data_IF_517664066426
#
_entry.id   IF_517664066426
#
_cell.length_a   1.000
_cell.length_b   1.000
_cell.length_c   1.000
_cell.angle_alpha   90.00
_cell.angle_beta   90.00
_cell.angle_gamma   90.00
#
_symmetry.space_group_name_H-M   'P 1'
#
loop_
_entity.id
_entity.type
_entity.pdbx_description
1 polymer ?
#
# COMPACT_ATOMS: atom_id res chain seq x y z
N UNK A 1 -17.74 -19.25 26.86
CA UNK A 1 -17.14 -20.56 27.78
C UNK A 1 -17.09 -21.34 26.44
N UNK A 2 -16.36 -22.22 25.89
CA UNK A 2 -16.18 -22.84 24.81
C UNK A 2 -16.87 -24.54 24.87
N UNK A 3 -17.74 -25.28 24.80
CA UNK A 3 -18.26 -26.52 24.63
C UNK A 3 -17.51 -27.43 24.56
N UNK A 4 -16.68 -28.35 25.25
CA UNK A 4 -15.87 -29.39 24.46
C UNK A 4 -17.03 -30.41 23.94
N UNK A 5 -16.22 -30.97 23.41
CA UNK A 5 -16.85 -32.44 22.55
C UNK A 5 -16.32 -33.42 22.76
N UNK A 6 -16.72 -34.76 22.73
CA UNK A 6 -15.99 -35.86 23.44
C UNK A 6 -16.44 -36.74 22.36
N UNK A 7 -15.64 -38.21 22.19
CA UNK A 7 -16.35 -39.10 21.30
C UNK A 7 -16.69 -40.10 21.90
N UNK A 8 -17.54 -40.93 21.52
CA UNK A 8 -18.11 -42.42 22.07
C UNK A 8 -17.25 -42.95 23.11
N UNK A 9 -15.82 -42.87 22.65
CA UNK A 9 -15.01 -43.78 23.60
C UNK A 9 -14.55 -42.65 24.85
N UNK A 10 -15.23 -41.54 25.11
CA UNK A 10 -14.80 -40.70 26.14
C UNK A 10 -13.94 -39.58 26.37
N UNK A 11 -13.41 -39.91 24.93
CA UNK A 11 -11.97 -38.70 24.51
C UNK A 11 -11.99 -36.86 24.19
N UNK A 12 -11.35 -36.42 24.81
CA UNK A 12 -11.94 -34.64 24.36
C UNK A 12 -11.34 -34.57 22.78
N UNK A 13 -12.46 -34.61 21.95
CA UNK A 13 -11.77 -34.02 20.35
C UNK A 13 -11.66 -32.67 19.92
N UNK A 14 -10.34 -32.34 20.07
CA UNK A 14 -10.14 -30.80 19.23
C UNK A 14 -11.43 -30.61 18.04
N UNK A 15 -11.91 -29.55 18.19
CA UNK A 15 -12.87 -28.99 17.11
C UNK A 15 -11.55 -28.60 15.98
N UNK A 16 -11.08 -28.87 14.99
CA UNK A 16 -10.37 -28.42 14.10
C UNK A 16 -11.13 -28.04 13.21
N UNK A 17 -11.26 -26.70 13.24
CA UNK A 17 -11.77 -25.63 12.54
C UNK A 17 -11.18 -25.44 10.67
N UNK A 18 -11.96 -26.25 9.70
CA UNK A 18 -11.88 -26.28 8.54
C UNK A 18 -11.01 -25.28 7.68
N UNK A 19 -10.41 -25.50 7.12
CA UNK A 19 -9.54 -24.12 6.03
C UNK A 19 -10.32 -24.04 4.47
N UNK A 20 -11.70 -24.24 4.99
CA UNK A 20 -13.11 -24.40 3.80
C UNK A 20 -13.54 -22.63 3.75
N UNK A 21 -12.82 -21.71 4.28
CA UNK A 21 -13.33 -20.28 3.69
C UNK A 21 -12.89 -19.67 2.57
N UNK A 22 -11.38 -20.80 2.43
CA UNK A 22 -10.45 -19.63 1.66
C UNK A 22 -10.80 -19.99 -0.10
N UNK A 23 -11.59 -21.52 -0.05
CA UNK A 23 -12.20 -22.05 -1.21
C UNK A 23 -13.33 -20.83 -2.11
N UNK A 24 -14.26 -20.50 -1.41
CA UNK A 24 -15.11 -19.80 -1.50
C UNK A 24 -14.39 -18.02 -2.29
N UNK A 25 -12.98 -17.68 -1.75
CA UNK A 25 -12.49 -16.69 -2.36
C UNK A 25 -11.56 -16.73 -3.23
N UNK A 26 -11.15 -17.73 -4.23
CA UNK A 26 -10.85 -17.92 -5.44
C UNK A 26 -11.78 -18.08 -6.13
N UNK A 27 -12.89 -18.60 -6.17
CA UNK A 27 -14.20 -18.53 -7.11
C UNK A 27 -14.70 -17.12 -7.49
N UNK A 28 -15.14 -16.55 -6.64
CA UNK A 28 -15.40 -14.68 -6.66
C UNK A 28 -14.41 -13.93 -7.49
N UNK A 29 -12.98 -13.68 -7.49
CA UNK A 29 -12.15 -13.44 -8.13
C UNK A 29 -11.84 -13.59 -9.68
N UNK A 30 -12.35 -14.86 -9.67
CA UNK A 30 -12.29 -15.88 -11.52
C UNK A 30 -13.13 -15.14 -12.04
N UNK A 31 -14.35 -14.78 -11.68
CA UNK A 31 -15.62 -14.46 -12.59
C UNK A 31 -15.79 -13.27 -13.01
N UNK A 32 -15.16 -11.97 -11.96
CA UNK A 32 -15.08 -10.68 -12.49
C UNK A 32 -14.28 -10.36 -13.94
N UNK A 33 -13.28 -12.01 -13.80
CA UNK A 33 -11.95 -10.91 -15.05
C UNK A 33 -12.44 -11.63 -16.46
N UNK A 34 -13.49 -12.39 -16.34
CA UNK A 34 -14.16 -13.23 -17.38
C UNK A 34 -14.97 -11.87 -18.63
N UNK A 35 -15.57 -11.01 -18.07
CA UNK A 35 -16.39 -10.22 -18.45
C UNK A 35 -15.84 -9.52 -19.62
N UNK A 36 -14.67 -8.60 -19.65
CA UNK A 36 -14.07 -7.80 -20.43
C UNK A 36 -13.36 -8.64 -21.73
N UNK A 37 -13.97 -9.61 -22.43
CA UNK A 37 -13.60 -10.56 -23.25
C UNK A 37 -13.76 -10.87 -24.40
N UNK A 38 -14.37 -9.11 -24.85
CA UNK A 38 -14.28 -8.94 -26.44
C UNK A 38 -14.26 -7.50 -26.57
N UNK A 39 -13.89 -6.89 -27.88
CA UNK A 39 -14.30 -7.82 -29.27
C UNK A 39 -13.09 -7.43 -29.94
N UNK A 40 -12.48 -8.62 -30.35
CA UNK A 40 -11.19 -8.46 -31.53
C UNK A 40 -11.12 -9.62 -32.63
N UNK A 41 -11.21 -9.20 -33.65
CA UNK A 41 -11.72 -10.35 -34.94
C UNK A 41 -12.03 -9.97 -36.22
N UNK A 42 -11.38 -9.71 -37.06
CA UNK A 42 -11.65 -9.13 -38.37
C UNK A 42 -10.68 -8.33 -38.89
N UNK A 43 -9.37 -9.19 -39.89
CA UNK A 43 -8.18 -9.12 -40.30
C UNK A 43 -8.65 -8.64 -42.09
N UNK A 44 -7.79 -7.67 -42.62
CA UNK A 44 -7.61 -7.36 -44.28
C UNK A 44 -7.03 -6.30 -44.44
N UNK A 45 -6.51 -6.46 -45.98
CA UNK A 45 -4.98 -6.25 -46.35
C UNK A 45 -4.25 -4.55 -46.49
N UNK A 46 -3.22 -4.77 -46.75
CA UNK A 46 -2.52 -3.53 -47.58
C UNK A 46 -2.62 -2.16 -47.16
N UNK A 47 -1.45 -1.39 -47.12
CA UNK A 47 -0.54 -1.53 -48.12
C UNK A 47 0.62 -1.06 -47.74
N UNK A 48 1.91 -0.74 -48.57
CA UNK A 48 3.45 -0.55 -48.36
C UNK A 48 3.31 1.02 -48.39
N UNK A 49 4.60 1.47 -47.58
CA UNK A 49 5.66 2.55 -48.02
C UNK A 49 6.80 2.40 -46.47
N UNK A 50 8.47 2.30 -47.39
CA UNK A 50 9.31 2.80 -46.94
C UNK A 50 9.31 4.57 -46.92
N UNK A 51 10.66 5.00 -46.12
CA UNK A 51 11.53 4.85 -45.30
C UNK A 51 11.90 5.82 -44.63
N UNK A 52 13.63 6.44 -43.92
CA UNK A 52 14.39 5.86 -43.71
C UNK A 52 15.33 6.95 -42.40
N UNK A 53 16.88 6.16 -42.48
CA UNK A 53 18.03 6.64 -41.76
C UNK A 53 17.44 7.33 -40.21
N UNK A 54 18.41 6.66 -39.30
CA UNK A 54 19.52 7.44 -38.60
C UNK A 54 19.68 8.44 -38.26
N UNK A 55 20.26 8.98 -37.16
CA UNK A 55 21.36 8.15 -36.42
C UNK A 55 21.98 8.82 -34.94
N UNK A 56 23.30 8.39 -34.48
CA UNK A 56 23.47 8.31 -33.09
C UNK A 56 24.02 9.58 -32.22
N UNK A 57 24.06 10.39 -31.25
CA UNK A 57 25.17 10.00 -30.55
C UNK A 57 25.22 10.34 -28.64
N UNK A 58 25.61 9.97 -28.18
CA UNK A 58 26.56 9.80 -26.63
C UNK A 58 26.09 10.23 -25.28
N UNK A 59 26.63 9.97 -24.25
CA UNK A 59 26.46 10.18 -22.85
C UNK A 59 27.76 11.86 -23.08
N UNK A 60 27.42 12.81 -22.00
CA UNK A 60 28.24 12.73 -20.64
C UNK A 60 28.00 14.22 -19.84
N UNK A 61 27.34 13.77 -18.52
CA UNK A 61 27.97 14.55 -16.86
C UNK A 61 27.99 16.09 -16.68
N UNK A 62 27.87 16.12 -16.07
CA UNK A 62 28.18 16.98 -14.94
C UNK A 62 28.42 18.50 -14.04
N UNK A 63 28.06 18.51 -12.67
CA UNK A 63 28.48 20.03 -11.71
C UNK A 63 27.88 20.76 -11.85
N UNK A 64 26.92 21.29 -10.95
CA UNK A 64 27.51 22.94 -9.83
C UNK A 64 26.72 22.83 -8.59
N UNK A 65 27.15 23.75 -7.54
CA UNK A 65 26.53 23.78 -6.48
C UNK A 65 26.44 25.62 -6.34
N UNK A 66 25.70 26.48 -5.31
CA UNK A 66 25.15 26.39 -4.30
C UNK A 66 24.10 27.82 -4.32
N UNK A 67 23.36 28.25 -2.89
CA UNK A 67 23.84 27.60 -1.40
C UNK A 67 22.38 27.93 -0.89
N UNK A 68 22.57 27.19 0.18
CA UNK A 68 21.82 27.39 2.10
C UNK A 68 21.37 28.41 2.53
N UNK A 69 20.77 28.60 3.68
CA UNK A 69 20.14 29.25 4.68
C UNK A 69 18.72 29.32 5.68
N UNK A 70 18.86 28.37 6.99
CA UNK A 70 19.49 27.49 7.75
C UNK A 70 18.58 27.50 9.01
N UNK A 71 18.39 26.37 9.75
CA UNK A 71 17.56 26.23 10.80
C UNK A 71 18.06 25.03 11.33
N UNK A 72 18.11 25.13 12.72
CA UNK A 72 18.71 24.21 13.46
C UNK A 72 17.64 22.65 14.17
N UNK A 73 18.02 22.15 13.73
CA UNK A 73 16.80 20.67 14.33
C UNK A 73 18.16 19.56 14.41
N UNK A 74 17.76 18.78 15.51
CA UNK A 74 18.55 17.60 16.12
C UNK A 74 19.46 16.60 15.26
N UNK A 75 20.79 16.97 15.68
CA UNK A 75 21.76 15.51 15.08
C UNK A 75 21.54 14.52 14.68
N UNK A 76 21.11 13.81 13.51
CA UNK A 76 21.83 12.68 12.97
C UNK A 76 23.05 12.37 13.31
N UNK A 77 22.96 11.47 14.40
CA UNK A 77 24.53 10.36 14.36
C UNK A 77 24.60 10.15 13.10
N UNK A 78 25.69 10.61 11.99
CA UNK A 78 25.92 9.63 10.94
C UNK A 78 26.27 7.85 11.27
N UNK A 79 25.46 7.46 11.52
CA UNK A 79 24.91 5.95 11.22
C UNK A 79 25.37 5.38 9.94
N UNK A 80 26.85 5.56 8.95
CA UNK A 80 27.40 4.89 8.24
C UNK A 80 26.93 3.39 7.69
N UNK A 81 26.41 2.91 8.72
CA UNK A 81 26.54 1.26 9.13
C UNK A 81 24.93 0.86 8.98
N UNK A 82 24.57 1.46 8.78
CA UNK A 82 22.60 1.36 8.68
C UNK A 82 22.83 0.28 7.11
N UNK A 83 22.40 -1.09 7.90
CA UNK A 83 21.46 -1.82 6.32
C UNK A 83 21.42 -1.52 5.06
N UNK A 84 21.84 -2.29 3.86
CA UNK A 84 21.24 -1.91 2.76
C UNK A 84 19.24 -2.39 2.42
N UNK A 85 19.08 -3.51 2.96
CA UNK A 85 17.76 -3.89 3.38
C UNK A 85 16.56 -2.31 3.89
N UNK A 86 17.02 -1.85 5.01
CA UNK A 86 17.11 -0.64 6.35
C UNK A 86 16.64 0.41 4.95
N UNK A 87 17.76 1.00 4.18
CA UNK A 87 17.92 1.80 3.17
C UNK A 87 17.07 1.40 2.04
N UNK A 88 15.92 0.21 1.79
CA UNK A 88 15.42 -0.34 0.44
C UNK A 88 13.88 0.10 0.94
N UNK A 89 13.82 -0.79 2.54
CA UNK A 89 12.34 -0.58 3.32
C UNK A 89 12.02 0.97 3.30
N UNK A 90 12.95 2.64 3.56
CA UNK A 90 12.46 3.45 4.02
C UNK A 90 12.10 4.03 2.62
N UNK A 91 12.94 3.95 1.73
CA UNK A 91 12.47 4.13 0.25
C UNK A 91 11.46 3.71 -0.03
N UNK A 92 10.83 2.29 0.10
CA UNK A 92 9.57 2.10 -0.66
C UNK A 92 8.68 2.85 0.75
N UNK A 93 8.70 2.90 1.98
CA UNK A 93 8.21 3.35 3.24
C UNK A 93 7.74 5.07 2.35
N UNK A 94 8.33 5.93 1.76
CA UNK A 94 8.31 7.28 1.26
C UNK A 94 7.14 6.82 -0.05
N UNK A 95 7.93 5.77 -0.80
CA UNK A 95 6.50 5.50 -2.05
C UNK A 95 4.92 5.10 -1.60
N UNK A 96 5.12 4.39 -0.14
CA UNK A 96 3.73 4.26 0.17
C UNK A 96 3.00 5.23 1.13
N UNK A 97 3.59 5.87 1.65
CA UNK A 97 3.11 7.17 2.72
C UNK A 97 2.62 8.30 1.78
N UNK A 98 3.85 8.69 0.98
CA UNK A 98 3.77 9.98 0.25
C UNK A 98 3.13 10.21 -0.85
N UNK A 99 2.93 8.79 -1.76
CA UNK A 99 2.27 8.80 -3.33
C UNK A 99 1.47 8.04 -3.29
N UNK A 100 0.91 6.92 -1.88
CA UNK A 100 0.06 6.11 -2.05
C UNK A 100 -0.61 6.39 -0.63
N UNK A 101 -0.64 7.03 0.60
CA UNK A 101 -1.60 7.51 1.12
C UNK A 101 -1.84 7.16 2.30
N UNK A 102 -0.84 5.75 2.90
CA UNK A 102 -1.18 5.11 3.56
C UNK A 102 -1.12 5.60 5.07
N UNK A 103 -1.90 4.91 5.99
CA UNK A 103 -1.58 4.89 7.31
C UNK A 103 -0.42 4.24 8.04
N UNK A 104 0.25 5.15 8.96
CA UNK A 104 1.30 4.06 9.50
C UNK A 104 1.39 2.53 9.65
N UNK A 105 0.26 2.02 10.26
CA UNK A 105 -0.13 0.87 10.30
C UNK A 105 0.22 0.27 8.99
N UNK A 106 -1.00 0.36 7.95
CA UNK A 106 -0.85 0.05 6.78
C UNK A 106 -0.18 0.07 6.26
N UNK A 107 1.22 0.77 6.57
CA UNK A 107 2.54 1.13 5.86
C UNK A 107 3.59 -0.21 6.19
N UNK A 108 3.45 -0.27 7.46
CA UNK A 108 3.96 -1.64 8.17
C UNK A 108 3.71 -3.04 7.94
N UNK A 109 2.15 -3.44 7.39
CA UNK A 109 1.65 -4.19 7.28
C UNK A 109 2.31 -4.77 5.59
N UNK A 110 2.40 -3.43 5.40
CA UNK A 110 2.50 -3.48 3.28
C UNK A 110 3.91 -3.87 3.32
N UNK A 111 4.89 -3.43 4.51
CA UNK A 111 6.28 -3.76 4.09
C UNK A 111 6.82 -5.32 4.67
N UNK A 112 6.38 -5.68 5.33
CA UNK A 112 5.93 -7.04 6.31
C UNK A 112 5.81 -8.08 5.37
N UNK A 113 4.69 -7.94 4.57
CA UNK A 113 3.81 -8.68 3.85
C UNK A 113 4.44 -9.38 2.94
N UNK A 114 4.60 -11.05 2.61
CA UNK A 114 4.64 -11.90 2.45
C UNK A 114 4.44 -11.81 0.68
N UNK A 115 3.62 -10.79 0.55
CA UNK A 115 2.81 -10.64 -0.76
C UNK A 115 2.92 -9.16 -1.12
N UNK A 116 3.86 -8.68 -0.11
CA UNK A 116 3.90 -6.96 -0.35
C UNK A 116 5.62 -6.60 -0.85
N UNK A 117 6.16 -6.10 -0.06
CA UNK A 117 7.55 -6.25 -0.15
C UNK A 117 8.43 -6.92 0.60
N UNK A 118 7.62 -7.85 1.61
CA UNK A 118 8.62 -9.00 2.21
C UNK A 118 10.08 -8.55 3.23
N UNK A 119 10.05 -7.60 3.96
CA UNK A 119 11.30 -7.05 4.51
C UNK A 119 11.33 -7.75 5.67
N UNK A 120 12.35 -7.76 6.19
CA UNK A 120 12.55 -8.06 7.60
C UNK A 120 11.62 -7.04 8.40
N UNK A 121 11.35 -7.25 9.70
CA UNK A 121 10.40 -6.78 10.98
C UNK A 121 11.43 -6.05 10.97
N UNK A 122 12.43 -5.61 11.47
CA UNK A 122 13.62 -4.49 11.34
C UNK A 122 13.57 -3.46 10.52
N UNK A 123 14.06 -4.15 9.48
CA UNK A 123 13.95 -2.72 8.15
C UNK A 123 12.07 -2.34 8.28
N UNK A 124 11.62 -3.10 8.55
CA UNK A 124 10.31 -2.28 7.77
C UNK A 124 10.31 -1.26 9.42
N UNK A 125 10.31 -1.43 10.79
CA UNK A 125 10.25 -0.72 11.41
C UNK A 125 11.28 0.10 11.75
N UNK A 126 12.08 0.58 10.80
CA UNK A 126 13.41 1.48 10.87
C UNK A 126 12.60 2.31 9.80
N UNK A 127 12.24 1.96 8.58
CA UNK A 127 11.47 2.15 8.39
C UNK A 127 10.61 3.21 8.30
N UNK A 128 9.48 2.82 9.02
CA UNK A 128 8.39 3.28 10.15
C UNK A 128 8.84 4.49 11.03
N UNK A 129 10.05 4.44 11.77
CA UNK A 129 10.68 5.33 12.48
C UNK A 129 11.57 6.13 12.24
N UNK A 130 11.94 6.21 10.40
CA UNK A 130 12.79 7.05 9.64
C UNK A 130 11.67 8.03 8.51
N UNK A 131 10.17 7.05 8.30
CA UNK A 131 10.07 7.80 6.91
C UNK A 131 8.78 9.33 7.82
N UNK A 132 9.56 10.48 6.82
CA UNK A 132 8.62 11.99 6.85
C UNK A 132 7.46 11.65 6.48
N UNK A 133 6.79 11.49 6.75
CA UNK A 133 5.16 11.85 6.20
C UNK A 133 4.26 12.60 6.74
N UNK A 134 3.32 13.07 6.52
CA UNK A 134 1.73 13.66 7.31
C UNK A 134 0.59 12.26 7.39
N UNK A 135 0.61 12.05 8.06
CA UNK A 135 -0.59 10.79 8.29
C UNK A 135 -1.54 11.19 8.39
N UNK A 136 -1.97 13.04 9.03
CA UNK A 136 -3.40 13.45 9.27
C UNK A 136 -3.76 13.73 7.60
N UNK A 137 -2.90 14.39 6.52
CA UNK A 137 -2.69 14.58 4.90
C UNK A 137 -3.26 13.08 4.47
N UNK A 138 -2.25 12.35 4.63
CA UNK A 138 -2.60 11.17 4.40
C UNK A 138 -4.40 10.17 4.44
N UNK A 139 -4.62 10.59 6.07
CA UNK A 139 -6.07 10.44 6.33
C UNK A 139 -7.15 11.08 5.29
N UNK A 140 -6.20 12.48 5.23
CA UNK A 140 -7.94 12.92 4.47
C UNK A 140 -7.72 13.15 2.85
N UNK A 141 -6.39 12.77 2.47
CA UNK A 141 -6.74 12.10 0.54
C UNK A 141 -7.38 10.79 1.01
N UNK A 142 -7.01 9.38 1.69
CA UNK A 142 -7.66 8.33 1.39
C UNK A 142 -9.15 8.95 1.91
N UNK A 143 -9.64 9.57 2.78
CA UNK A 143 -11.26 10.33 3.10
C UNK A 143 -11.66 10.89 1.64
N UNK A 144 -10.81 11.86 1.06
CA UNK A 144 -11.58 12.73 -0.29
C UNK A 144 -11.80 11.38 -1.58
N UNK A 145 -10.76 9.88 -1.51
CA UNK A 145 -11.27 9.30 -2.45
C UNK A 145 -12.23 8.20 -2.32
N UNK A 146 -12.72 8.28 -1.12
CA UNK A 146 -13.78 7.11 -0.22
C UNK A 146 -15.36 8.11 -0.54
N UNK A 147 -14.86 9.76 -0.32
CA UNK A 147 -15.62 10.59 -0.58
C UNK A 147 -16.59 10.97 -1.75
N UNK A 148 -15.83 11.06 -2.62
CA UNK A 148 -15.90 12.10 -4.01
C UNK A 148 -15.99 10.63 -4.88
N UNK A 149 -15.16 9.58 -5.33
CA UNK A 149 -15.07 8.58 -5.89
C UNK A 149 -16.11 7.48 -5.69
N UNK A 150 -16.10 7.28 -4.42
CA UNK A 150 -16.89 6.10 -4.16
C UNK A 150 -18.07 6.52 -3.45
N UNK A 151 -18.43 7.82 -3.76
CA UNK A 151 -19.58 8.79 -3.20
C UNK A 151 -20.15 8.07 -1.38
N UNK A 152 -19.20 7.86 -0.62
CA UNK A 152 -19.29 7.30 0.30
C UNK A 152 -19.65 8.50 1.73
N UNK A 153 -20.98 8.06 2.75
CA UNK A 153 -21.21 9.12 3.85
C UNK A 153 -20.07 9.44 4.57
N UNK A 154 -19.75 10.56 5.00
CA UNK A 154 -18.94 11.17 5.99
C UNK A 154 -18.59 10.20 7.40
N UNK A 155 -19.65 9.34 8.07
CA UNK A 155 -20.09 8.60 9.54
C UNK A 155 -18.93 7.14 8.39
N UNK A 156 -19.46 6.87 7.10
CA UNK A 156 -18.62 5.78 6.51
C UNK A 156 -17.05 5.81 6.30
N UNK A 157 -16.83 6.48 5.88
CA UNK A 157 -15.60 7.20 5.63
C UNK A 157 -14.85 7.18 6.69
N UNK A 158 -14.78 7.80 7.62
CA UNK A 158 -14.97 7.51 9.04
C UNK A 158 -14.56 5.80 9.54
N UNK A 159 -15.74 5.24 9.14
CA UNK A 159 -15.76 3.56 10.02
C UNK A 159 -14.63 3.01 8.80
N UNK A 160 -14.23 3.65 7.53
CA UNK A 160 -13.45 2.94 7.16
C UNK A 160 -11.98 3.26 7.04
N UNK A 161 -11.61 4.66 7.59
CA UNK A 161 -10.53 4.54 7.59
C UNK A 161 -9.89 4.32 9.08
N UNK A 162 -10.72 3.92 10.05
CA UNK A 162 -10.21 3.22 10.86
C UNK A 162 -10.68 1.70 11.18
N UNK A 163 -11.16 1.09 10.85
CA UNK A 163 -11.01 -0.03 10.19
C UNK A 163 -9.63 -1.11 10.20
N UNK A 164 -9.54 -2.20 11.26
CA UNK A 164 -8.98 -2.99 10.93
C UNK A 164 -8.92 -4.02 9.89
N UNK A 165 -9.65 -3.82 8.69
CA UNK A 165 -9.47 -4.42 7.45
C UNK A 165 -9.40 -3.42 6.04
N UNK A 166 -9.65 -2.06 6.82
CA UNK A 166 -9.94 -0.52 6.09
C UNK A 166 -8.41 -0.06 5.93
N UNK A 167 -8.53 1.17 6.39
CA UNK A 167 -6.96 2.03 6.43
C UNK A 167 -6.46 2.01 7.71
N UNK A 168 -6.76 1.31 8.65
CA UNK A 168 -6.13 1.30 9.75
C UNK A 168 -5.42 2.56 10.44
N UNK A 169 -5.86 3.81 10.21
CA UNK A 169 -5.48 5.13 11.01
C UNK A 169 -6.31 4.99 12.18
N UNK A 170 -5.34 6.45 12.72
CA UNK A 170 -5.74 6.82 14.32
C UNK A 170 -7.21 7.09 13.82
N UNK A 171 -8.12 7.06 15.00
CA UNK A 171 -9.41 7.94 15.16
C UNK A 171 -8.97 9.48 15.04
N UNK A 172 -7.85 9.35 15.70
CA UNK A 172 -7.51 11.42 15.43
C UNK A 172 -7.30 11.97 14.23
N UNK A 173 -7.04 10.90 13.23
CA UNK A 173 -6.35 11.10 11.75
C UNK A 173 -7.52 10.92 11.18
N UNK A 174 -8.03 10.01 11.28
CA UNK A 174 -9.52 9.42 10.75
C UNK A 174 -10.98 10.41 11.09
N UNK A 175 -10.95 11.06 12.30
CA UNK A 175 -11.84 12.80 12.56
C UNK A 175 -11.02 13.81 11.57
N UNK A 176 -10.24 14.38 11.76
CA UNK A 176 -9.44 15.21 10.98
C UNK A 176 -9.59 15.09 9.61
N UNK A 177 -9.45 14.05 8.92
CA UNK A 177 -9.97 13.62 7.90
C UNK A 177 -11.54 14.05 7.25
N UNK A 178 -12.22 13.55 8.41
CA UNK A 178 -13.64 14.03 8.24
C UNK A 178 -14.25 15.24 8.13
N UNK A 179 -13.41 15.79 9.42
CA UNK A 179 -13.92 16.84 9.57
C UNK A 179 -12.89 18.28 7.96
N UNK A 180 -12.74 18.33 7.58
CA UNK A 180 -11.92 18.23 6.56
C UNK A 180 -12.34 17.97 5.08
N UNK A 181 -13.25 17.07 5.18
CA UNK A 181 -13.89 16.93 3.70
C UNK A 181 -15.03 18.32 3.26
N UNK A 182 -15.01 18.25 2.01
CA UNK A 182 -15.68 19.37 1.33
C UNK A 182 -17.70 18.92 1.96
N UNK A 183 -18.42 19.72 1.33
CA UNK A 183 -19.81 19.82 1.91
C UNK A 183 -20.61 19.46 0.25
#
# INVERSE_FOLDING_TARGET
>A
MAKRLYDENGNEVKQRGGCLKWVGIAVLVLVVLLVIGGIMGGNDKSSQSSSDASSQTATSSKDSTEKSTDKEEKEPAKDDNVPQEHKNALRQADNYANKMYLSKARLYDQLVSEYGENFSPEAAQYAIDNVEADWKKNALKQAENYYTEMAMSKDRVYDQLVSEYGEQFTPEEAQYAVDNLPD
#
